data_IF_281246464931
#
_entry.id   IF_281246464931
#
_cell.length_a   1.000
_cell.length_b   1.000
_cell.length_c   1.000
_cell.angle_alpha   90.00
_cell.angle_beta   90.00
_cell.angle_gamma   90.00
#
_symmetry.space_group_name_H-M   'P 1'
#
loop_
_entity.id
_entity.type
_entity.pdbx_description
1 polymer ?
#
# COMPACT_ATOMS: atom_id res chain seq x y z
N UNK A 1 -49.47 -7.57 16.68
CA UNK A 1 -48.49 -6.30 16.39
C UNK A 1 -47.13 -6.81 16.10
N UNK A 2 -46.45 -6.91 14.94
CA UNK A 2 -45.64 -7.68 14.43
C UNK A 2 -44.15 -6.28 14.53
N UNK A 3 -43.43 -6.78 15.39
CA UNK A 3 -42.20 -5.91 15.70
C UNK A 3 -40.97 -6.39 14.57
N UNK A 4 -41.20 -5.88 13.62
CA UNK A 4 -40.10 -5.92 12.71
C UNK A 4 -38.67 -6.07 13.39
N UNK A 5 -37.78 -7.61 13.42
CA UNK A 5 -36.51 -7.58 14.37
C UNK A 5 -36.18 -6.79 13.06
N UNK A 6 -35.11 -5.85 13.02
CA UNK A 6 -34.01 -5.03 12.69
C UNK A 6 -32.61 -6.48 13.04
N UNK A 7 -32.67 -7.77 11.81
CA UNK A 7 -32.38 -8.77 12.36
C UNK A 7 -30.81 -8.74 11.01
N UNK A 8 -30.15 -9.02 11.42
CA UNK A 8 -28.58 -9.38 10.69
C UNK A 8 -28.29 -8.30 9.64
N UNK A 9 -27.65 -7.76 9.79
CA UNK A 9 -26.36 -7.50 9.10
C UNK A 9 -24.86 -8.14 9.23
N UNK A 10 -25.50 -9.39 9.22
CA UNK A 10 -23.88 -10.27 9.26
C UNK A 10 -23.64 -10.35 8.23
N UNK A 11 -23.16 -8.90 7.78
CA UNK A 11 -22.25 -8.78 6.55
C UNK A 11 -20.92 -8.32 7.43
N UNK A 12 -19.80 -8.96 5.95
CA UNK A 12 -18.60 -8.68 5.81
C UNK A 12 -18.44 -7.78 7.07
N UNK A 13 -16.87 -7.43 7.96
CA UNK A 13 -16.82 -6.11 8.97
C UNK A 13 -16.55 -5.38 8.09
N UNK A 14 -16.86 -4.16 8.33
CA UNK A 14 -16.89 -2.86 7.42
C UNK A 14 -17.96 -2.80 6.67
N UNK A 15 -18.73 -1.21 6.03
CA UNK A 15 -19.24 -0.82 5.35
C UNK A 15 -19.27 -1.60 4.14
N UNK A 16 -20.07 -2.16 2.88
CA UNK A 16 -19.92 -3.01 1.70
C UNK A 16 -19.20 -1.96 1.10
N UNK A 17 -19.19 -0.46 0.92
CA UNK A 17 -18.47 0.25 0.13
C UNK A 17 -16.86 0.61 0.48
N UNK A 18 -16.07 -0.14 1.47
CA UNK A 18 -14.70 -0.46 1.86
C UNK A 18 -14.49 -1.62 1.09
N UNK A 19 -15.27 -2.87 1.00
CA UNK A 19 -14.85 -3.90 0.49
C UNK A 19 -14.73 -3.57 -1.38
N UNK A 20 -15.61 -3.28 -1.92
CA UNK A 20 -16.01 -2.50 -3.03
C UNK A 20 -14.59 -1.71 -3.65
N UNK A 21 -14.51 -0.62 -2.62
CA UNK A 21 -13.01 0.20 -2.81
C UNK A 21 -11.85 -0.47 -2.61
N UNK A 22 -11.26 -1.19 -1.80
CA UNK A 22 -10.20 -2.39 -2.07
C UNK A 22 -10.25 -3.26 -2.54
N UNK A 23 -11.34 -3.75 -3.90
CA UNK A 23 -11.67 -4.32 -5.42
C UNK A 23 -11.35 -4.25 -6.04
N UNK A 24 -11.81 -2.64 -6.11
CA UNK A 24 -11.46 -1.77 -7.50
C UNK A 24 -10.24 -1.77 -7.53
N UNK A 25 -9.62 -1.19 -6.45
CA UNK A 25 -7.86 -0.84 -5.81
C UNK A 25 -7.10 -2.12 -6.38
N UNK A 26 -7.60 -3.08 -6.00
CA UNK A 26 -6.51 -4.76 -6.68
C UNK A 26 -7.06 -5.12 -7.98
N UNK A 27 -7.92 -4.76 -8.41
CA UNK A 27 -8.07 -4.31 -10.05
C UNK A 27 -6.98 -3.60 -10.58
N UNK A 28 -7.04 -2.35 -10.28
CA UNK A 28 -6.45 -1.47 -11.15
C UNK A 28 -5.31 -1.58 -10.95
N UNK A 29 -4.59 -2.04 -9.70
CA UNK A 29 -3.03 -2.62 -9.56
C UNK A 29 -3.04 -3.67 -10.30
N UNK A 30 -3.55 -4.66 -10.20
CA UNK A 30 -3.60 -5.70 -11.14
C UNK A 30 -3.39 -5.75 -12.88
N UNK A 31 -3.97 -5.04 -13.49
CA UNK A 31 -4.33 -4.74 -14.64
C UNK A 31 -2.62 -3.92 -14.94
N UNK A 32 -2.76 -2.62 -13.91
CA UNK A 32 -0.95 -1.88 -14.65
C UNK A 32 0.44 -3.26 -14.42
N UNK A 33 -0.02 -4.16 -13.14
CA UNK A 33 1.18 -5.24 -13.72
C UNK A 33 1.20 -6.45 -14.39
N UNK A 34 -0.25 -6.86 -14.77
CA UNK A 34 -0.31 -7.26 -16.12
C UNK A 34 0.24 -6.50 -17.04
N UNK A 35 -0.37 -5.46 -17.60
CA UNK A 35 0.28 -4.30 -18.49
C UNK A 35 1.82 -4.35 -18.30
N UNK A 36 2.26 -4.32 -17.26
CA UNK A 36 4.09 -4.46 -16.85
C UNK A 36 4.80 -5.29 -17.62
N UNK A 37 4.16 -6.71 -17.49
CA UNK A 37 4.29 -8.22 -17.94
C UNK A 37 4.04 -8.03 -19.40
N UNK A 38 3.14 -7.72 -19.80
CA UNK A 38 3.20 -7.81 -21.19
C UNK A 38 3.98 -6.70 -21.97
N UNK A 39 4.26 -5.90 -21.69
CA UNK A 39 5.64 -4.79 -22.06
C UNK A 39 7.17 -5.67 -22.04
N UNK A 40 7.04 -6.21 -20.47
CA UNK A 40 8.70 -7.14 -20.58
C UNK A 40 8.46 -8.23 -21.36
N UNK A 41 7.23 -8.82 -21.82
CA UNK A 41 7.83 -10.06 -22.63
C UNK A 41 7.97 -9.68 -24.27
N UNK A 42 7.51 -8.20 -24.40
CA UNK A 42 7.61 -7.90 -25.76
C UNK A 42 9.02 -7.06 -25.98
N UNK A 43 9.80 -6.57 -25.09
CA UNK A 43 10.55 -6.07 -25.02
C UNK A 43 11.93 -6.27 -23.68
N UNK A 44 12.14 -7.74 -23.69
CA UNK A 44 12.83 -8.29 -22.85
C UNK A 44 14.09 -7.94 -22.43
N UNK A 45 14.67 -7.48 -23.45
CA UNK A 45 16.18 -7.30 -23.31
C UNK A 45 16.34 -5.50 -22.84
N UNK A 46 15.57 -5.01 -23.13
CA UNK A 46 15.10 -3.53 -22.50
C UNK A 46 15.28 -3.21 -21.11
N UNK A 47 13.84 -4.60 -20.63
CA UNK A 47 13.77 -4.20 -19.51
C UNK A 47 14.55 -5.36 -18.25
N UNK A 48 15.44 -5.77 -18.69
CA UNK A 48 16.34 -6.22 -18.20
C UNK A 48 17.76 -5.38 -17.83
N UNK A 49 18.26 -4.64 -18.74
CA UNK A 49 19.03 -3.27 -18.51
C UNK A 49 18.82 -2.35 -17.91
N UNK A 50 17.44 -2.37 -17.94
CA UNK A 50 16.70 -1.11 -17.01
C UNK A 50 16.78 -1.38 -15.65
N UNK A 51 16.01 -3.01 -15.52
CA UNK A 51 15.91 -3.38 -14.29
C UNK A 51 17.38 -3.45 -13.31
N UNK A 52 18.29 -3.32 -14.09
CA UNK A 52 19.56 -3.41 -13.11
C UNK A 52 20.00 -2.29 -12.80
N UNK A 53 19.41 -1.01 -12.70
CA UNK A 53 19.35 0.27 -12.33
C UNK A 53 18.87 0.26 -10.95
N UNK A 54 17.55 -0.53 -11.05
CA UNK A 54 16.89 -0.56 -9.56
C UNK A 54 17.51 -1.56 -8.64
N UNK A 55 17.37 -0.73 -7.25
CA UNK A 55 18.20 -1.19 -5.95
C UNK A 55 16.99 -2.42 -4.94
N UNK A 56 16.92 -3.26 -5.94
CA UNK A 56 16.46 -4.55 -5.27
C UNK A 56 16.08 -4.74 -3.62
N UNK A 57 17.07 -4.24 -3.14
CA UNK A 57 17.59 -4.05 -1.64
C UNK A 57 17.21 -2.71 -0.87
N UNK A 58 16.33 -2.04 -1.89
CA UNK A 58 15.42 -0.76 -1.12
C UNK A 58 14.01 -1.58 -1.25
N UNK A 59 13.59 -2.28 -2.36
CA UNK A 59 12.38 -2.27 -2.69
C UNK A 59 11.91 -3.07 -1.16
N UNK A 60 13.00 -4.05 -0.90
CA UNK A 60 13.11 -5.33 0.15
C UNK A 60 12.57 -4.53 1.43
N UNK A 61 13.50 -3.62 1.85
CA UNK A 61 13.44 -2.81 2.79
C UNK A 61 11.69 -2.14 3.32
N UNK A 62 11.34 -1.72 1.80
CA UNK A 62 10.32 -0.97 1.67
C UNK A 62 9.39 -2.31 1.92
N UNK A 63 9.03 -3.28 1.62
CA UNK A 63 8.43 -4.29 1.89
C UNK A 63 8.19 -4.44 3.62
N UNK A 64 9.88 -4.80 4.34
CA UNK A 64 9.66 -5.08 5.75
C UNK A 64 9.27 -4.31 6.35
N UNK A 65 9.70 -2.72 6.08
CA UNK A 65 8.94 -1.92 6.88
C UNK A 65 6.86 -1.26 6.60
N UNK A 66 6.60 -1.61 5.82
CA UNK A 66 5.20 -1.43 5.41
C UNK A 66 4.84 -2.67 5.89
N UNK A 67 4.85 -4.15 5.98
CA UNK A 67 4.76 -5.49 6.63
C UNK A 67 4.81 -5.01 8.34
N UNK A 68 5.91 -3.85 9.15
CA UNK A 68 6.28 -3.79 10.53
C UNK A 68 4.71 -3.19 10.30
N UNK A 69 4.85 -2.21 9.94
CA UNK A 69 3.54 -0.95 9.61
C UNK A 69 2.20 -1.83 9.68
N UNK A 70 1.68 -2.54 8.94
CA UNK A 70 0.77 -3.38 8.94
C UNK A 70 0.48 -4.58 10.11
N UNK A 71 1.53 -4.74 10.87
CA UNK A 71 1.21 -5.80 12.11
C UNK A 71 1.10 -4.20 13.29
N UNK A 72 1.36 -3.43 12.98
CA UNK A 72 1.64 -2.48 14.53
C UNK A 72 0.07 -1.88 13.92
N UNK A 73 -0.87 -1.51 12.70
CA UNK A 73 -1.91 -0.98 12.31
C UNK A 73 -3.32 -2.61 13.10
N UNK A 74 -2.45 -4.12 12.79
CA UNK A 74 -3.88 -4.76 13.52
C UNK A 74 -3.67 -4.96 14.68
N UNK A 75 -2.80 -4.90 15.63
CA UNK A 75 -2.75 -4.50 17.36
C UNK A 75 -3.14 -3.55 17.07
N UNK A 76 -3.22 -2.25 16.61
CA UNK A 76 -4.06 -0.84 17.07
C UNK A 76 -5.53 -0.93 17.02
N UNK A 77 -6.06 -2.30 16.03
CA UNK A 77 -7.52 -2.71 15.85
C UNK A 77 -7.87 -3.28 16.81
N UNK A 78 -7.21 -4.50 17.27
CA UNK A 78 -7.14 -5.24 18.96
C UNK A 78 -7.05 -4.10 20.24
N UNK A 79 -6.24 -3.67 20.40
CA UNK A 79 -6.69 -2.37 21.30
C UNK A 79 -8.02 -1.34 21.39
N UNK A 80 -8.21 -1.25 20.01
CA UNK A 80 -9.59 -0.45 20.08
C UNK A 80 -10.90 -0.83 20.61
N UNK A 81 -11.19 -2.26 20.05
CA UNK A 81 -12.31 -3.52 20.35
C UNK A 81 -11.83 -3.47 21.86
N UNK A 82 -10.61 -3.79 22.43
CA UNK A 82 -10.77 -3.42 24.05
C UNK A 82 -11.01 -2.59 24.92
N UNK A 83 -11.28 -1.24 23.87
CA UNK A 83 -11.41 -0.17 24.67
C UNK A 83 -10.25 0.93 25.12
N UNK A 84 -9.14 0.27 24.79
CA UNK A 84 -7.73 1.12 24.93
C UNK A 84 -7.37 1.94 24.16
N UNK A 85 -8.17 3.43 23.73
CA UNK A 85 -7.94 4.05 23.34
C UNK A 85 -6.37 4.84 23.48
N UNK A 86 -5.64 4.86 24.56
CA UNK A 86 -4.31 5.45 24.58
C UNK A 86 -3.23 4.31 23.82
N UNK A 87 -3.13 2.62 23.57
CA UNK A 87 -2.80 1.97 23.43
C UNK A 87 -2.98 1.76 21.53
N UNK A 88 -4.23 2.35 21.23
CA UNK A 88 -4.65 2.12 19.82
C UNK A 88 -4.10 3.21 18.96
N UNK A 89 -4.09 4.42 19.91
CA UNK A 89 -3.35 5.65 19.57
C UNK A 89 -2.12 5.86 18.93
N UNK A 90 -1.39 4.96 20.00
CA UNK A 90 -0.15 4.54 19.89
C UNK A 90 0.40 3.82 18.78
N UNK A 91 -0.07 2.60 18.75
CA UNK A 91 0.26 1.71 17.36
C UNK A 91 -0.31 2.34 15.88
N UNK A 92 -1.41 3.18 15.90
CA UNK A 92 -2.01 3.98 14.48
C UNK A 92 -0.85 4.75 14.45
N UNK A 93 -0.15 5.39 15.18
CA UNK A 93 0.82 6.83 14.95
C UNK A 93 2.09 5.63 14.72
N UNK A 94 2.35 4.84 15.42
CA UNK A 94 3.80 3.57 15.30
C UNK A 94 3.47 3.56 13.35
N UNK A 95 2.47 2.88 12.86
CA UNK A 95 1.84 2.86 11.34
C UNK A 95 2.18 3.66 10.41
N UNK A 96 1.64 4.93 11.29
CA UNK A 96 1.78 5.82 10.30
C UNK A 96 2.87 6.66 9.96
N UNK A 97 3.92 6.10 11.17
CA UNK A 97 5.46 6.78 10.79
C UNK A 97 6.14 5.84 10.14
N UNK A 98 5.88 4.49 10.39
CA UNK A 98 6.69 3.40 9.63
C UNK A 98 6.12 4.04 7.85
N UNK A 99 4.67 3.91 7.55
CA UNK A 99 4.34 4.56 6.43
C UNK A 99 5.07 5.57 5.88
N UNK A 100 5.28 6.59 6.88
CA UNK A 100 6.02 7.74 6.28
C UNK A 100 7.36 7.49 5.86
N UNK A 101 8.14 6.38 6.89
CA UNK A 101 9.87 5.93 6.30
C UNK A 101 9.74 5.02 4.71
N UNK A 102 8.70 4.44 4.56
CA UNK A 102 8.39 3.88 3.25
C UNK A 102 8.61 5.42 2.51
N UNK A 103 7.67 6.12 2.74
CA UNK A 103 7.33 6.71 1.67
C UNK A 103 8.72 8.13 1.22
N UNK A 104 9.73 8.06 2.73
CA UNK A 104 11.01 8.67 2.55
C UNK A 104 12.06 8.07 1.40
N UNK A 105 11.93 6.50 1.57
CA UNK A 105 12.77 5.44 1.22
C UNK A 105 12.84 5.32 -0.41
N UNK A 106 10.99 5.69 -0.82
CA UNK A 106 10.71 5.63 -2.00
C UNK A 106 10.95 6.76 -3.08
N UNK A 107 11.18 8.25 -2.21
CA UNK A 107 11.61 9.32 -2.28
C UNK A 107 13.30 9.70 -2.85
N UNK A 108 13.91 8.90 -2.06
CA UNK A 108 15.22 8.82 -2.06
C UNK A 108 15.49 7.68 -3.31
N UNK A 109 14.92 6.36 -3.54
CA UNK A 109 14.90 5.87 -4.92
C UNK A 109 15.02 6.54 -6.16
N UNK A 110 13.71 7.59 -6.01
CA UNK A 110 13.09 8.21 -7.59
C UNK A 110 14.52 9.57 -7.49
N UNK A 111 14.71 10.30 -6.47
CA UNK A 111 15.98 10.92 -6.51
C UNK A 111 17.37 10.50 -7.21
N UNK A 112 17.85 9.05 -6.80
CA UNK A 112 18.94 8.84 -6.82
C UNK A 112 18.68 7.99 -8.56
N UNK A 113 17.33 7.80 -8.94
CA UNK A 113 17.47 7.46 -10.53
C UNK A 113 17.17 8.89 -11.20
N UNK A 114 17.37 9.93 -10.45
CA UNK A 114 17.17 11.06 -11.58
C UNK A 114 18.62 11.84 -11.44
N UNK A 115 19.58 11.17 -10.27
CA UNK A 115 20.75 11.85 -10.62
C UNK A 115 21.84 10.90 -10.93
N UNK A 116 21.38 9.74 -11.61
CA UNK A 116 21.77 9.02 -12.71
C UNK A 116 21.50 9.25 -14.12
N UNK A 117 20.39 10.22 -14.08
CA UNK A 117 20.33 10.76 -15.47
C UNK A 117 19.20 9.80 -16.14
N UNK A 118 18.67 9.04 -15.05
CA UNK A 118 17.34 8.35 -16.00
C UNK A 118 16.28 9.08 -15.97
N UNK A 119 15.74 9.61 -17.26
CA UNK A 119 14.77 9.35 -17.58
C UNK A 119 13.53 8.61 -17.53
N UNK A 120 12.67 9.19 -16.43
CA UNK A 120 11.08 9.04 -16.14
C UNK A 120 10.63 8.61 -17.48
N UNK A 121 10.56 9.35 -18.16
CA UNK A 121 9.76 9.76 -19.41
C UNK A 121 10.25 9.13 -20.68
N UNK A 122 9.85 8.60 -21.71
CA UNK A 122 10.33 8.19 -22.84
C UNK A 122 10.94 7.16 -22.89
N UNK A 123 11.24 6.15 -21.91
CA UNK A 123 11.67 4.61 -21.71
C UNK A 123 10.85 4.24 -21.28
N UNK A 124 9.92 2.80 -21.70
CA UNK A 124 8.62 2.31 -21.28
C UNK A 124 8.57 1.31 -19.45
N UNK A 125 10.18 0.98 -19.33
CA UNK A 125 10.41 0.51 -17.98
C UNK A 125 10.11 1.27 -17.38
N UNK A 126 10.66 2.71 -17.10
CA UNK A 126 10.90 3.52 -16.04
C UNK A 126 9.34 4.41 -15.93
N UNK A 127 9.14 4.68 -17.08
CA UNK A 127 7.63 5.09 -17.35
C UNK A 127 6.50 4.10 -16.21
N UNK A 128 6.11 2.99 -16.73
CA UNK A 128 5.66 2.03 -15.96
C UNK A 128 6.07 2.09 -14.34
N UNK A 129 7.13 1.93 -14.28
CA UNK A 129 7.97 1.60 -12.70
C UNK A 129 7.23 3.53 -12.38
N UNK A 130 8.02 4.40 -12.48
CA UNK A 130 7.42 5.36 -12.19
C UNK A 130 5.53 5.56 -11.95
N UNK A 131 4.24 5.31 -13.02
CA UNK A 131 3.23 5.23 -12.81
C UNK A 131 2.96 4.06 -11.66
N UNK A 132 3.16 3.04 -11.82
CA UNK A 132 2.67 2.34 -10.89
C UNK A 132 3.25 2.41 -9.19
N UNK A 133 4.63 2.64 -8.96
CA UNK A 133 5.04 2.98 -8.01
C UNK A 133 4.68 4.21 -7.47
N UNK A 134 4.72 5.45 -8.46
CA UNK A 134 4.34 6.55 -7.57
C UNK A 134 2.69 6.56 -7.05
N UNK A 135 2.09 5.73 -7.86
CA UNK A 135 0.00 5.57 -7.64
C UNK A 135 0.31 5.03 -6.31
N UNK A 136 0.86 4.15 -5.82
CA UNK A 136 1.16 3.30 -4.77
C UNK A 136 1.74 4.28 -3.97
N UNK A 137 2.59 5.02 -4.06
CA UNK A 137 2.98 5.59 -3.32
C UNK A 137 1.86 7.12 -2.57
N UNK A 138 0.75 7.47 -3.71
CA UNK A 138 -0.14 8.00 -3.49
C UNK A 138 -1.22 7.56 -2.32
N UNK A 139 -1.22 5.86 -2.43
CA UNK A 139 -2.06 5.36 -1.68
C UNK A 139 -1.69 5.14 -0.19
N UNK A 140 0.06 5.13 -0.19
CA UNK A 140 0.36 5.32 1.24
C UNK A 140 0.77 6.68 2.13
N UNK A 141 0.58 7.23 1.12
CA UNK A 141 0.30 9.26 1.63
C UNK A 141 -0.77 9.11 2.53
N UNK A 142 -1.85 8.53 1.44
CA UNK A 142 -3.30 8.97 1.99
C UNK A 142 -3.70 7.81 3.09
N UNK A 143 -3.27 6.41 2.89
CA UNK A 143 -3.29 5.73 4.10
C UNK A 143 -2.72 6.58 5.46
N UNK A 144 -1.35 7.24 5.32
CA UNK A 144 -0.83 7.79 6.56
C UNK A 144 -1.87 8.56 6.92
N UNK A 145 -2.25 9.76 6.45
CA UNK A 145 -3.34 10.80 6.91
C UNK A 145 -4.20 10.52 7.31
N UNK A 146 -4.94 9.01 6.56
CA UNK A 146 -5.80 8.58 7.33
C UNK A 146 -6.06 7.97 9.11
N UNK A 147 -4.44 7.44 8.74
CA UNK A 147 -4.33 6.29 10.28
C UNK A 147 -3.64 7.58 11.59
N UNK A 148 -3.60 9.00 11.05
CA UNK A 148 -2.96 9.90 11.82
C UNK A 148 -4.93 10.52 12.70
N UNK A 149 -5.46 11.01 11.22
CA UNK A 149 -6.89 11.41 11.14
C UNK A 149 -7.44 10.16 12.30
N UNK A 150 -7.18 9.14 12.50
CA UNK A 150 -7.82 8.40 13.10
C UNK A 150 -7.25 8.00 14.41
N UNK A 151 -6.39 8.07 14.75
CA UNK A 151 -5.17 8.09 15.74
C UNK A 151 -6.25 9.34 16.81
N UNK A 152 -6.61 10.46 16.29
CA UNK A 152 -7.65 11.50 17.18
C UNK A 152 -8.84 11.32 17.82
N UNK A 153 -9.42 10.14 17.07
CA UNK A 153 -10.41 9.58 18.26
C UNK A 153 -10.37 7.66 17.44
N UNK A 154 -9.51 7.31 18.01
CA UNK A 154 -9.84 5.86 17.81
C UNK A 154 -10.67 4.88 18.18
N UNK A 155 -12.16 5.02 17.74
CA UNK A 155 -13.03 4.43 17.83
C UNK A 155 -13.03 3.01 16.73
N UNK A 156 -13.41 1.98 17.46
CA UNK A 156 -13.92 0.65 16.59
C UNK A 156 -14.63 0.97 15.08
N UNK A 157 -15.46 1.83 14.99
CA UNK A 157 -15.98 2.10 14.00
C UNK A 157 -15.62 3.16 12.66
N UNK A 158 -14.48 3.72 13.51
CA UNK A 158 -13.34 4.41 12.65
C UNK A 158 -11.74 3.67 12.38
N UNK A 159 -11.47 2.50 13.15
CA UNK A 159 -10.09 2.11 13.22
C UNK A 159 -10.17 0.70 11.99
N UNK A 160 -11.38 0.35 12.59
CA UNK A 160 -11.35 -1.27 11.97
C UNK A 160 -11.61 -0.97 9.95
N UNK A 161 -12.44 0.06 9.40
CA UNK A 161 -12.12 0.71 7.90
C UNK A 161 -10.67 0.84 7.63
N UNK A 162 -9.95 1.77 8.58
CA UNK A 162 -8.82 2.21 8.31
C UNK A 162 -7.72 1.22 8.52
N UNK A 163 -7.95 0.50 9.01
CA UNK A 163 -7.09 -0.69 8.93
C UNK A 163 -6.96 -1.34 8.21
N UNK A 164 -8.27 -1.79 7.38
CA UNK A 164 -8.42 -2.52 6.10
C UNK A 164 -8.02 -2.39 4.93
N UNK A 165 -8.14 -0.82 5.03
CA UNK A 165 -7.47 -0.30 3.54
C UNK A 165 -6.14 0.19 3.87
N UNK A 166 -5.66 0.05 5.21
CA UNK A 166 -4.25 0.04 5.17
C UNK A 166 -3.26 -1.43 4.71
N UNK A 167 -3.86 -2.21 5.14
CA UNK A 167 -4.02 -4.24 4.60
C UNK A 167 -3.78 -4.06 2.89
N UNK A 168 -5.05 -3.22 2.76
CA UNK A 168 -4.70 -3.56 1.13
C UNK A 168 -3.29 -3.22 0.53
N UNK A 169 -3.40 -1.39 1.21
CA UNK A 169 -2.25 -0.95 0.57
C UNK A 169 -0.66 -1.70 0.87
N UNK A 170 -0.66 -2.19 1.69
CA UNK A 170 0.71 -3.57 2.44
C UNK A 170 0.50 -4.66 1.24
N UNK A 171 -0.85 -5.05 1.01
CA UNK A 171 -0.90 -6.58 -0.04
C UNK A 171 -0.12 -6.14 -1.50
N UNK A 172 -1.08 -4.72 -1.83
CA UNK A 172 -0.50 -4.00 -2.90
C UNK A 172 1.00 -4.62 -3.40
N UNK A 173 2.10 -3.60 -2.12
CA UNK A 173 3.24 -4.06 -2.20
C UNK A 173 3.83 -4.70 -2.32
N UNK A 174 3.03 -6.04 -1.53
CA UNK A 174 3.74 -7.55 -2.14
C UNK A 174 3.72 -8.24 -3.19
N UNK A 175 2.91 -7.68 -3.94
CA UNK A 175 2.69 -7.81 -5.12
C UNK A 175 3.51 -7.03 -6.15
N UNK A 176 3.16 -5.97 -6.37
CA UNK A 176 4.38 -4.79 -7.09
C UNK A 176 5.59 -5.06 -6.84
N UNK A 177 6.23 -5.65 -5.38
CA UNK A 177 7.58 -5.84 -5.64
C UNK A 177 8.43 -6.62 -5.96
N UNK A 178 8.08 -7.95 -6.04
CA UNK A 178 8.23 -9.24 -6.77
C UNK A 178 8.26 -8.93 -8.31
N UNK A 179 7.35 -8.04 -8.65
CA UNK A 179 6.69 -8.07 -10.34
C UNK A 179 8.10 -7.34 -10.80
N UNK A 180 8.10 -6.11 -10.15
CA UNK A 180 8.82 -4.99 -10.64
C UNK A 180 10.59 -4.83 -10.40
N UNK A 181 10.69 -5.33 -9.59
CA UNK A 181 12.16 -5.71 -9.09
C UNK A 181 13.25 -7.34 -9.09
N UNK A 182 12.18 -8.46 -9.06
CA UNK A 182 12.50 -9.69 -9.20
C UNK A 182 12.36 -9.83 -10.16
N UNK A 183 11.44 -10.45 -11.11
CA UNK A 183 11.14 -10.83 -12.35
C UNK A 183 11.68 -10.32 -13.85
N UNK A 184 11.66 -8.65 -13.62
CA UNK A 184 13.03 -8.35 -14.45
C UNK A 184 14.01 -8.52 -15.12
N UNK A 185 14.74 -9.62 -13.82
CA UNK A 185 16.43 -9.64 -13.18
C UNK A 185 16.53 -11.12 -14.33
#
# INVERSE_FOLDING_TARGET
>A
MTGVTDDEQDGLPGHVLIWVLIASEILVFSVALVGFLVMRLLHAEAFRADAHLLHAGAGTMGMIVLLTSGYAAALAQDLSRKGSVAGARLRLLVAAALGLVFLVLKFAEYRDLWLQGVALEGNSFFTLYALITGFHAAHVAFGVALLILVATRPKPQHVEPSVAFWHMVDLVWVLVFPVLYLVPR
#
